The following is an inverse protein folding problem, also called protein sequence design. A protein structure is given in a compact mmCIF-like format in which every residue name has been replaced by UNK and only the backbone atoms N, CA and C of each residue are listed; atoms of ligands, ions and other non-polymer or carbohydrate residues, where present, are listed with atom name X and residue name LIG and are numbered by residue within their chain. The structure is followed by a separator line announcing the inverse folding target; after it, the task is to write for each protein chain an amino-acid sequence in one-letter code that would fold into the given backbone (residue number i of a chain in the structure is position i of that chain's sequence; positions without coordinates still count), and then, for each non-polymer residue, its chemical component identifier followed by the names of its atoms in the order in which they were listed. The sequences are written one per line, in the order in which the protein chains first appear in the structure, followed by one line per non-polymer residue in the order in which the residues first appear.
data_IF_776196560426
#
_entry.id   IF_776196560426
#
_cell.length_a   1.000
_cell.length_b   1.000
_cell.length_c   1.000
_cell.angle_alpha   90.00
_cell.angle_beta   90.00
_cell.angle_gamma   90.00
#
_symmetry.space_group_name_H-M   'P 1'
#
loop_
_entity.id
_entity.type
_entity.pdbx_description
1 polymer ?
#
# COMPACT_ATOMS: atom_id res chain seq x y z
N UNK A 1 -33.27 -25.87 15.05
CA UNK A 1 -32.05 -25.84 15.61
C UNK A 1 -31.03 -25.29 15.25
N UNK A 2 -30.63 -24.54 16.73
CA UNK A 2 -28.96 -24.22 16.37
C UNK A 2 -28.13 -25.18 17.15
N UNK A 3 -26.91 -24.82 16.10
CA UNK A 3 -25.93 -25.86 16.45
C UNK A 3 -24.77 -25.38 17.74
N UNK A 4 -24.63 -25.79 18.78
CA UNK A 4 -24.02 -24.66 19.96
C UNK A 4 -22.39 -24.90 18.96
N UNK A 5 -22.25 -23.25 18.82
CA UNK A 5 -20.87 -23.58 18.31
C UNK A 5 -20.67 -22.11 19.27
N UNK A 6 -19.03 -22.80 19.82
CA UNK A 6 -18.20 -21.51 20.53
C UNK A 6 -17.13 -20.78 19.63
N UNK A 7 -16.82 -19.50 20.05
CA UNK A 7 -15.74 -18.86 19.33
C UNK A 7 -14.24 -19.65 19.03
N UNK A 8 -14.02 -20.77 19.82
CA UNK A 8 -13.11 -21.50 19.42
C UNK A 8 -13.26 -22.43 18.61
N UNK A 9 -14.39 -23.04 18.09
CA UNK A 9 -14.79 -23.79 16.74
C UNK A 9 -15.06 -23.15 15.63
N UNK A 10 -15.30 -21.90 15.87
CA UNK A 10 -15.13 -20.68 14.65
C UNK A 10 -14.16 -20.46 14.38
N UNK A 11 -12.99 -20.11 15.14
CA UNK A 11 -11.39 -19.90 14.77
C UNK A 11 -11.03 -20.57 14.48
N UNK A 12 -11.45 -22.01 15.01
CA UNK A 12 -10.26 -22.94 14.36
C UNK A 12 -10.16 -23.58 13.10
N UNK A 13 -11.99 -23.58 12.57
CA UNK A 13 -12.43 -23.23 11.42
C UNK A 13 -11.99 -22.25 10.38
N UNK A 14 -12.09 -21.14 10.63
CA UNK A 14 -11.49 -20.12 9.62
C UNK A 14 -9.77 -20.51 9.24
N UNK A 15 -9.28 -20.74 10.68
CA UNK A 15 -7.77 -20.85 10.24
C UNK A 15 -7.42 -22.26 9.42
N UNK A 16 -8.40 -23.34 9.30
CA UNK A 16 -8.23 -24.40 8.76
C UNK A 16 -8.90 -24.07 7.41
N UNK A 17 -9.56 -23.50 6.75
CA UNK A 17 -10.62 -22.78 5.70
C UNK A 17 -9.65 -22.60 4.91
N UNK A 18 -8.97 -21.60 5.90
CA UNK A 18 -7.90 -20.59 4.95
C UNK A 18 -6.57 -21.52 4.21
N UNK A 19 -6.30 -22.22 4.91
CA UNK A 19 -4.59 -23.06 5.06
C UNK A 19 -5.20 -24.04 4.13
N UNK A 20 -6.41 -24.84 3.94
CA UNK A 20 -6.79 -25.87 3.45
C UNK A 20 -7.02 -25.55 1.80
N UNK A 21 -8.20 -24.48 1.71
CA UNK A 21 -8.74 -24.11 0.51
C UNK A 21 -8.40 -22.50 -0.18
N UNK A 22 -8.31 -21.90 1.03
CA UNK A 22 -7.23 -20.30 0.36
C UNK A 22 -6.21 -19.65 0.26
N UNK A 23 -5.66 -20.50 0.64
CA UNK A 23 -3.99 -20.27 0.79
C UNK A 23 -3.44 -20.33 -0.68
N UNK A 24 -4.11 -21.47 -1.82
CA UNK A 24 -3.26 -21.61 -3.10
C UNK A 24 -3.93 -20.28 -3.63
N UNK A 25 -4.93 -19.35 -3.31
CA UNK A 25 -5.37 -18.43 -4.53
C UNK A 25 -4.92 -17.03 -3.78
N UNK A 26 -4.10 -17.33 -2.88
CA UNK A 26 -3.58 -16.23 -1.79
C UNK A 26 -2.22 -16.09 -2.17
N UNK A 27 -1.47 -17.42 -2.57
CA UNK A 27 -0.73 -17.88 -3.22
C UNK A 27 -0.02 -17.36 -4.68
N UNK A 28 -1.10 -17.60 -5.45
CA UNK A 28 -1.50 -16.97 -6.92
C UNK A 28 -1.40 -15.58 -6.68
N UNK A 29 -2.18 -14.64 -6.00
CA UNK A 29 -2.25 -13.18 -5.86
C UNK A 29 -0.96 -12.77 -5.85
N UNK A 30 -0.59 -13.49 -4.68
CA UNK A 30 1.18 -12.75 -4.36
C UNK A 30 2.09 -13.56 -5.13
N UNK A 31 2.20 -14.26 -6.41
CA UNK A 31 2.70 -14.48 -6.87
C UNK A 31 2.26 -13.20 -8.72
N UNK A 32 1.21 -13.08 -8.79
CA UNK A 32 1.00 -11.98 -9.56
C UNK A 32 1.16 -10.74 -9.68
N UNK A 33 1.27 -10.14 -7.99
CA UNK A 33 1.77 -8.70 -7.41
C UNK A 33 3.10 -8.47 -7.87
N UNK A 34 4.04 -9.55 -8.00
CA UNK A 34 5.39 -9.83 -8.40
C UNK A 34 5.49 -9.23 -9.71
N UNK A 35 5.14 -9.48 -10.87
CA UNK A 35 4.97 -8.77 -11.61
C UNK A 35 4.52 -7.20 -12.48
N UNK A 36 3.98 -6.94 -11.69
CA UNK A 36 3.29 -5.14 -11.41
C UNK A 36 4.47 -4.44 -11.39
N UNK A 37 4.60 -3.41 -12.50
CA UNK A 37 5.61 -2.36 -12.95
C UNK A 37 5.90 -1.71 -11.61
N UNK A 38 4.81 -1.34 -11.18
CA UNK A 38 4.75 -0.50 -9.68
C UNK A 38 3.26 -1.06 -8.76
N UNK A 39 3.86 -1.18 -7.33
CA UNK A 39 3.02 -1.42 -6.68
C UNK A 39 3.24 -0.43 -5.34
N UNK A 40 2.15 -0.07 -4.46
CA UNK A 40 2.38 0.57 -3.33
C UNK A 40 2.94 -0.61 -2.24
N UNK A 41 3.41 -0.26 -0.96
CA UNK A 41 3.79 -0.64 0.08
C UNK A 41 3.59 0.20 1.45
N UNK A 42 2.63 -0.56 2.06
CA UNK A 42 2.62 0.09 3.87
C UNK A 42 2.80 -0.98 4.59
N UNK A 43 3.10 -1.09 6.22
CA UNK A 43 3.00 -1.24 7.03
C UNK A 43 1.99 -1.24 8.40
N UNK A 44 1.59 -2.05 8.93
CA UNK A 44 0.69 -1.33 10.14
C UNK A 44 0.86 -2.27 11.59
N UNK A 45 1.16 -1.56 12.94
CA UNK A 45 1.68 -2.67 14.06
C UNK A 45 0.47 -3.19 13.87
N UNK A 46 0.53 -4.56 14.30
CA UNK A 46 -0.39 -5.54 15.36
C UNK A 46 -0.22 -6.40 15.99
N UNK A 47 -0.40 -7.04 16.82
CA UNK A 47 -0.24 -7.66 18.08
C UNK A 47 -0.63 -9.09 18.21
N UNK A 48 0.24 -9.99 18.23
CA UNK A 48 -0.20 -11.33 18.15
C UNK A 48 0.69 -12.10 19.61
N UNK A 49 -0.09 -12.68 20.36
CA UNK A 49 0.44 -12.74 21.85
C UNK A 49 1.54 -13.88 21.89
N UNK A 50 1.08 -14.87 20.77
CA UNK A 50 1.88 -16.10 20.41
C UNK A 50 3.96 -15.51 20.64
N UNK A 51 3.86 -14.25 20.06
CA UNK A 51 5.06 -14.18 19.74
C UNK A 51 5.79 -13.62 20.81
N UNK A 52 5.33 -13.06 21.61
CA UNK A 52 5.76 -12.39 22.94
C UNK A 52 6.37 -11.17 22.77
N UNK A 53 6.05 -10.50 21.75
CA UNK A 53 6.45 -9.20 21.31
C UNK A 53 5.59 -8.27 21.04
N UNK A 54 5.77 -7.19 21.18
CA UNK A 54 5.18 -5.47 21.37
C UNK A 54 4.19 -5.33 20.28
N UNK A 55 5.22 -5.61 19.21
CA UNK A 55 4.92 -5.52 17.89
C UNK A 55 5.03 -6.65 16.77
N UNK A 56 3.59 -7.00 16.03
CA UNK A 56 4.23 -7.27 14.59
C UNK A 56 3.67 -7.09 13.92
N UNK A 57 3.28 -6.84 12.26
CA UNK A 57 2.91 -6.48 11.45
C UNK A 57 2.12 -6.95 10.29
N UNK A 58 1.12 -6.08 9.83
CA UNK A 58 0.87 -6.74 8.36
C UNK A 58 0.91 -5.53 7.34
N UNK A 59 1.82 -5.77 6.79
CA UNK A 59 2.40 -5.54 5.34
C UNK A 59 1.49 -5.51 4.40
N UNK A 60 1.06 -4.74 3.88
CA UNK A 60 -0.19 -4.17 3.09
C UNK A 60 0.77 -3.86 1.41
N UNK A 61 0.26 -4.64 -0.12
CA UNK A 61 1.13 -4.44 -0.54
C UNK A 61 -0.13 -4.10 -1.78
N UNK A 62 -0.17 -3.44 -2.93
CA UNK A 62 -1.19 -3.06 -3.23
C UNK A 62 -0.70 -2.74 -5.07
N UNK A 63 -1.36 -2.73 -6.12
CA UNK A 63 -1.36 -2.00 -7.27
C UNK A 63 -1.95 -1.31 -7.56
N UNK A 64 -1.25 -0.13 -8.48
CA UNK A 64 -1.91 1.08 -8.53
C UNK A 64 -3.64 0.78 -9.36
N UNK A 65 -4.56 1.18 -9.07
CA UNK A 65 -6.17 1.12 -9.75
C UNK A 65 -5.85 1.52 -11.36
N UNK A 66 -5.08 3.00 -11.49
CA UNK A 66 -5.21 3.44 -13.10
C UNK A 66 -5.21 2.61 -13.76
N UNK A 67 -3.90 2.04 -13.91
CA UNK A 67 -3.11 1.19 -15.18
C UNK A 67 -3.03 -0.30 -15.25
N UNK A 68 -3.34 -0.89 -14.10
CA UNK A 68 -3.64 -2.59 -13.95
C UNK A 68 -4.60 -2.72 -14.38
N UNK A 69 -4.73 -3.58 -14.91
CA UNK A 69 -5.53 -4.43 -15.80
C UNK A 69 -6.39 -5.05 -14.73
N UNK A 70 -5.74 -5.62 -13.63
CA UNK A 70 -6.23 -7.02 -12.56
C UNK A 70 -5.76 -6.34 -11.31
N UNK A 71 -6.58 -5.50 -10.70
CA UNK A 71 -6.31 -4.61 -9.51
C UNK A 71 -6.01 -5.50 -8.12
N UNK A 72 -4.79 -6.07 -7.29
CA UNK A 72 -4.73 -6.76 -6.43
C UNK A 72 -4.36 -6.13 -5.13
N UNK A 73 -4.69 -6.34 -4.21
CA UNK A 73 -4.33 -6.04 -2.71
C UNK A 73 -3.84 -7.28 -2.13
N UNK A 74 -2.41 -7.08 -1.30
CA UNK A 74 -2.32 -8.85 -0.78
C UNK A 74 -1.64 -7.89 0.60
N UNK A 75 -2.23 -8.86 1.72
CA UNK A 75 -1.50 -8.57 2.78
C UNK A 75 -0.35 -10.11 3.52
N UNK A 76 0.66 -9.19 3.51
CA UNK A 76 1.45 -10.47 4.25
C UNK A 76 1.28 -9.87 6.13
N UNK A 77 1.57 -11.53 6.93
CA UNK A 77 1.64 -11.32 8.30
C UNK A 77 2.94 -11.60 8.46
N UNK A 78 4.13 -10.19 9.47
CA UNK A 78 5.82 -10.54 9.61
C UNK A 78 5.51 -10.08 11.30
N UNK A 79 6.37 -11.12 11.80
CA UNK A 79 7.25 -10.50 13.21
C UNK A 79 7.73 -9.32 13.34
N UNK A 80 8.12 -8.93 12.20
CA UNK A 80 9.29 -7.71 12.31
C UNK A 80 9.02 -6.48 11.27
N UNK A 81 9.68 -5.79 11.56
CA UNK A 81 9.24 -4.58 10.23
C UNK A 81 10.72 -4.31 9.69
N UNK A 82 11.62 -5.34 9.86
CA UNK A 82 12.32 -5.47 9.44
C UNK A 82 11.94 -5.24 7.32
N UNK A 83 12.96 -4.51 6.92
CA UNK A 83 13.06 -3.96 5.34
C UNK A 83 13.14 -5.68 4.61
N UNK A 84 13.75 -7.06 5.24
CA UNK A 84 13.87 -8.17 4.54
C UNK A 84 12.72 -8.26 4.43
N UNK A 85 11.00 -8.38 5.23
CA UNK A 85 10.28 -9.27 4.75
C UNK A 85 9.59 -8.55 3.29
N UNK A 86 10.06 -7.37 2.64
CA UNK A 86 9.75 -7.00 1.23
C UNK A 86 10.92 -8.10 -0.08
N UNK A 87 11.58 -8.68 0.61
CA UNK A 87 11.99 -9.63 -0.12
C UNK A 87 11.02 -11.10 0.01
N UNK A 88 10.05 -11.49 0.61
CA UNK A 88 9.44 -12.20 1.16
C UNK A 88 8.04 -11.98 0.56
N UNK A 89 7.56 -10.61 0.08
CA UNK A 89 6.34 -9.72 -0.57
C UNK A 89 6.71 -10.15 -1.76
N UNK A 90 7.74 -9.67 -2.05
CA UNK A 90 8.03 -9.18 -3.58
C UNK A 90 9.17 -10.15 -4.30
N UNK A 91 9.86 -10.88 -3.94
CA UNK A 91 10.90 -11.58 -4.57
C UNK A 91 12.41 -10.74 -4.41
N UNK A 92 13.56 -11.56 -4.39
CA UNK A 92 14.88 -10.98 -4.51
C UNK A 92 15.26 -9.76 -5.97
N UNK A 93 14.59 -10.45 -6.60
CA UNK A 93 15.05 -10.21 -8.44
C UNK A 93 13.38 -8.97 -8.91
N UNK A 94 12.91 -8.51 -7.71
CA UNK A 94 11.76 -7.88 -8.22
C UNK A 94 12.93 -5.97 -8.86
N UNK A 95 12.21 -5.58 -9.95
CA UNK A 95 12.48 -4.55 -10.78
C UNK A 95 11.72 -3.48 -11.20
N UNK A 96 10.20 -3.37 -10.59
CA UNK A 96 9.54 -2.49 -10.67
C UNK A 96 9.82 -1.42 -9.16
N UNK A 97 8.51 -0.75 -9.44
CA UNK A 97 8.27 0.42 -8.73
C UNK A 97 8.12 0.02 -7.38
N UNK A 98 8.37 0.26 -5.82
CA UNK A 98 7.91 0.51 -4.90
C UNK A 98 7.50 1.74 -3.90
N UNK A 99 6.15 2.07 -4.68
CA UNK A 99 5.82 3.42 -3.51
C UNK A 99 5.76 3.22 -2.44
N UNK A 100 6.13 3.98 -1.50
CA UNK A 100 6.08 4.05 0.20
C UNK A 100 6.81 5.07 0.89
N UNK A 101 6.63 4.98 2.45
CA UNK A 101 7.29 6.27 2.70
C UNK A 101 8.31 6.31 3.23
N UNK A 102 8.94 7.22 4.05
CA UNK A 102 10.64 7.41 3.96
C UNK A 102 11.12 6.86 4.81
N UNK A 103 10.05 5.16 5.57
CA UNK A 103 10.95 4.15 6.22
C UNK A 103 11.74 3.73 5.80
N UNK A 104 13.16 3.56 6.72
CA UNK A 104 14.39 3.34 6.33
C UNK A 104 14.75 1.96 5.37
N UNK A 105 14.09 0.97 5.88
CA UNK A 105 13.77 -0.67 6.01
C UNK A 105 13.22 -0.46 4.04
N UNK A 106 12.92 0.27 3.17
CA UNK A 106 13.03 0.84 1.88
C UNK A 106 14.49 1.17 1.81
N UNK A 107 15.09 -0.03 1.29
CA UNK A 107 16.50 0.41 0.90
C UNK A 107 17.06 0.06 -0.73
N UNK A 108 17.45 0.89 -1.61
CA UNK A 108 18.41 0.10 -2.63
C UNK A 108 19.47 -1.05 -2.29
N UNK A 109 20.25 -0.83 -1.02
CA UNK A 109 20.96 -1.50 -0.34
C UNK A 109 20.85 -2.59 -0.15
N UNK A 110 19.64 -2.94 0.29
CA UNK A 110 18.55 -4.59 0.10
C UNK A 110 18.01 -4.73 -0.95
N UNK A 111 17.77 -4.21 -1.80
CA UNK A 111 16.77 -4.45 -3.35
C UNK A 111 17.65 -3.48 -4.45
N UNK A 112 18.88 -3.90 -4.55
CA UNK A 112 19.76 -2.83 -5.70
C UNK A 112 18.74 -3.23 -7.04
N UNK A 113 17.90 -3.49 -7.03
CA UNK A 113 17.02 -4.12 -8.83
C UNK A 113 15.85 -2.89 -7.96
N UNK A 114 15.39 -3.10 -7.55
CA UNK A 114 13.88 -2.43 -6.97
C UNK A 114 14.39 -0.76 -7.04
N UNK A 115 13.26 0.08 -7.71
CA UNK A 115 13.19 1.64 -7.38
C UNK A 115 11.89 2.03 -6.12
N UNK A 116 12.93 2.72 -5.55
CA UNK A 116 11.50 3.37 -4.90
C UNK A 116 10.76 4.97 -5.11
N UNK A 117 9.85 4.97 -4.73
CA UNK A 117 9.15 5.85 -5.05
C UNK A 117 8.89 6.22 -3.57
N UNK A 118 8.51 7.67 -3.51
CA UNK A 118 8.14 8.20 -2.47
C UNK A 118 6.53 9.35 -2.40
N UNK A 119 6.03 9.39 -1.19
CA UNK A 119 4.84 9.50 -1.04
C UNK A 119 4.74 11.42 -1.24
N UNK A 120 4.79 11.95 -1.76
CA UNK A 120 5.13 14.03 -1.98
C UNK A 120 3.92 14.67 -0.16
N UNK A 121 2.83 13.82 -0.49
CA UNK A 121 1.70 14.16 0.55
C UNK A 121 2.41 14.16 1.82
N UNK A 122 3.66 12.94 2.17
CA UNK A 122 4.13 12.75 3.13
C UNK A 122 5.24 13.84 3.79
N UNK A 123 5.57 14.42 2.52
CA UNK A 123 6.68 15.48 2.90
C UNK A 123 6.03 16.54 2.99
N UNK A 124 4.91 17.07 1.99
CA UNK A 124 4.23 18.32 2.43
C UNK A 124 3.52 18.35 4.00
N UNK A 125 3.13 16.79 4.38
CA UNK A 125 2.71 17.01 5.87
C UNK A 125 3.71 17.22 6.55
N UNK A 126 4.66 17.27 6.84
CA UNK A 126 5.99 17.58 7.94
C UNK A 126 5.93 19.03 7.65
N UNK A 127 5.86 20.16 7.05
CA UNK A 127 5.92 21.01 6.61
C UNK A 127 4.65 21.76 7.27
N UNK A 128 3.45 20.62 6.54
CA UNK A 128 1.77 21.71 7.66
C UNK A 128 2.27 21.24 9.05
N UNK A 129 2.89 20.02 9.33
CA UNK A 129 3.19 19.91 11.23
C UNK A 129 3.59 21.17 12.03
N UNK A 130 4.72 21.12 10.91
CA UNK A 130 5.33 22.93 11.59
C UNK A 130 4.49 23.85 11.82
N UNK A 131 3.77 24.54 10.61
CA UNK A 131 2.90 25.50 10.68
C UNK A 131 2.08 24.84 11.61
N UNK A 132 0.76 24.32 11.84
CA UNK A 132 0.76 24.14 12.87
C UNK A 132 0.83 24.15 14.10
N UNK A 133 2.34 24.04 14.20
CA UNK A 133 3.01 24.10 16.29
C UNK A 133 3.39 25.41 16.21
N UNK A 134 3.18 26.14 14.89
CA UNK A 134 3.57 27.83 15.37
C UNK A 134 1.94 28.46 15.48
N UNK A 135 1.22 28.23 15.88
CA UNK A 135 -0.54 28.45 16.96
C UNK A 135 -0.27 29.98 17.01
N UNK A 136 0.42 31.19 17.41
CA UNK A 136 0.04 32.26 17.18
C UNK A 136 1.26 33.59 16.77
N UNK A 137 2.00 32.71 15.76
CA UNK A 137 2.63 33.93 14.67
C UNK A 137 2.09 33.96 13.48
N UNK A 138 2.74 35.34 12.36
CA UNK A 138 2.30 35.06 11.47
C UNK A 138 2.32 33.65 10.26
N UNK A 139 1.76 33.18 10.15
CA UNK A 139 2.34 31.71 9.30
C UNK A 139 2.40 31.76 7.93
N UNK A 140 1.95 32.89 7.35
CA UNK A 140 2.09 33.60 6.01
C UNK A 140 3.55 34.36 5.39
N UNK A 141 4.19 34.01 6.25
CA UNK A 141 6.13 34.58 6.24
C UNK A 141 6.95 33.48 6.59
N UNK A 142 6.55 32.67 6.83
CA UNK A 142 7.62 31.69 7.24
C UNK A 142 7.78 30.52 6.01
N UNK A 143 8.84 29.70 6.18
CA UNK A 143 9.80 29.16 4.94
C UNK A 143 8.75 27.72 5.20
N UNK A 144 8.12 27.20 6.26
CA UNK A 144 7.38 26.09 5.71
C UNK A 144 6.30 26.34 5.38
N UNK A 145 5.43 27.32 5.46
CA UNK A 145 3.92 28.14 4.48
C UNK A 145 4.46 28.68 3.14
N UNK A 146 5.43 28.81 2.89
CA UNK A 146 5.76 28.94 1.68
C UNK A 146 6.24 27.69 0.95
N UNK A 147 6.74 26.97 1.23
CA UNK A 147 7.13 25.28 1.18
C UNK A 147 5.84 24.56 0.70
N UNK A 148 5.17 24.73 1.65
CA UNK A 148 3.40 23.88 1.63
C UNK A 148 2.65 25.09 -0.31
N UNK A 149 2.81 26.17 0.20
CA UNK A 149 2.23 27.30 -0.73
C UNK A 149 2.99 26.45 -2.56
N UNK A 150 4.32 26.12 -2.49
CA UNK A 150 4.54 25.89 -3.98
C UNK A 150 4.55 24.45 -4.09
N UNK A 151 3.70 23.61 -2.93
CA UNK A 151 3.59 22.17 -3.75
C UNK A 151 2.38 22.22 -3.67
N UNK A 152 1.23 23.23 -3.77
CA UNK A 152 -0.34 23.20 -3.65
C UNK A 152 -0.54 23.62 -5.50
N UNK A 153 -0.01 24.19 -6.25
CA UNK A 153 -0.29 24.25 -7.88
C UNK A 153 0.20 22.75 -8.01
N UNK A 154 0.54 22.01 -7.53
CA UNK A 154 1.61 20.15 -8.44
C UNK A 154 0.29 19.83 -8.29
N UNK A 155 -0.29 19.41 -7.10
CA UNK A 155 -1.53 18.54 -6.78
C UNK A 155 -3.04 19.33 -7.16
N UNK A 156 -2.85 20.25 -7.57
CA UNK A 156 -4.38 20.72 -8.64
C UNK A 156 -3.61 20.55 -10.12
N UNK A 157 -2.65 20.66 -10.28
CA UNK A 157 -2.41 20.39 -11.66
C UNK A 157 -2.95 18.98 -12.15
N UNK A 158 -1.77 18.20 -11.05
CA UNK A 158 -2.25 16.40 -11.34
C UNK A 158 -3.10 15.93 -11.52
N UNK A 159 -4.34 16.34 -10.95
CA UNK A 159 -6.04 16.09 -11.07
C UNK A 159 -6.78 16.87 -12.57
N UNK A 160 -5.77 17.68 -13.16
CA UNK A 160 -6.50 17.98 -14.20
C UNK A 160 -5.41 17.82 -15.65
N UNK A 161 -4.47 16.87 -15.33
CA UNK A 161 -3.75 16.07 -16.48
C UNK A 161 -4.81 15.42 -17.22
N UNK A 162 -4.34 15.59 -18.81
CA UNK A 162 -5.46 14.63 -20.02
C UNK A 162 -4.43 14.22 -20.55
N UNK A 163 -4.47 12.68 -20.60
CA UNK A 163 -3.76 11.41 -21.09
C UNK A 163 -4.41 10.58 -21.50
N UNK A 164 -4.35 9.38 -22.43
CA UNK A 164 -4.71 8.44 -22.52
C UNK A 164 -3.58 6.92 -21.91
N UNK A 165 -2.50 7.02 -21.83
CA UNK A 165 -1.58 6.63 -21.73
C UNK A 165 -0.45 6.51 -20.56
N UNK A 166 0.46 5.89 -20.11
CA UNK A 166 1.17 6.07 -18.68
C UNK A 166 2.26 6.78 -19.27
N UNK A 167 3.02 6.47 -20.54
CA UNK A 167 3.89 7.63 -21.49
C UNK A 167 3.38 8.71 -20.95
N UNK A 168 2.25 9.36 -22.16
CA UNK A 168 1.83 10.38 -22.22
C UNK A 168 1.28 11.05 -20.61
N UNK A 169 1.28 10.40 -19.77
CA UNK A 169 1.26 11.13 -18.27
C UNK A 169 2.41 11.48 -18.00
N UNK A 170 3.65 10.66 -17.93
CA UNK A 170 4.62 10.68 -17.78
C UNK A 170 5.45 12.07 -18.41
N UNK A 171 5.21 12.56 -19.64
CA UNK A 171 5.53 13.61 -20.88
C UNK A 171 4.67 14.55 -20.13
N UNK A 172 3.64 14.49 -19.57
CA UNK A 172 2.36 15.91 -19.26
C UNK A 172 3.18 15.96 -18.05
N UNK A 173 3.24 15.39 -16.99
CA UNK A 173 4.28 15.51 -15.80
C UNK A 173 5.53 16.32 -15.77
N UNK A 174 6.34 15.93 -16.67
CA UNK A 174 7.72 16.79 -17.33
C UNK A 174 7.32 18.46 -17.58
N UNK A 175 6.21 18.33 -18.19
CA UNK A 175 6.30 19.54 -19.09
C UNK A 175 5.44 20.38 -18.27
N UNK A 176 5.11 20.41 -16.86
CA UNK A 176 3.35 20.94 -15.89
C UNK A 176 4.03 20.74 -14.54
N UNK A 177 4.62 19.73 -14.38
CA UNK A 177 4.20 19.47 -12.82
C UNK A 177 6.08 19.57 -12.30
N UNK A 178 6.96 19.12 -13.25
CA UNK A 178 8.68 19.12 -12.61
C UNK A 178 9.18 20.46 -12.77
N UNK A 179 8.65 21.48 -13.50
CA UNK A 179 9.30 23.23 -12.91
C UNK A 179 8.81 23.33 -11.72
N UNK A 180 7.55 22.89 -11.37
CA UNK A 180 7.06 23.19 -10.01
C UNK A 180 7.50 22.58 -8.98
N UNK A 181 7.71 21.16 -8.66
CA UNK A 181 8.22 20.47 -8.24
C UNK A 181 10.19 21.15 -8.31
N UNK A 182 10.74 21.02 -9.03
CA UNK A 182 12.18 22.00 -9.19
C UNK A 182 12.25 23.43 -8.47
N UNK A 183 11.46 24.04 -8.46
CA UNK A 183 10.89 25.48 -7.59
C UNK A 183 11.24 25.17 -6.34
N UNK A 184 10.10 24.04 -6.34
CA UNK A 184 9.84 23.78 -4.55
C UNK A 184 11.47 23.17 -3.97
N UNK A 185 12.22 22.31 -4.81
CA UNK A 185 13.40 21.52 -4.16
C UNK A 185 14.30 22.72 -3.94
N UNK A 186 14.20 24.11 -5.38
CA UNK A 186 15.52 24.80 -4.82
C UNK A 186 15.03 25.76 -3.79
N UNK A 187 14.06 26.12 -3.52
CA UNK A 187 13.74 27.31 -2.41
C UNK A 187 13.87 26.30 -1.48
N UNK A 188 13.85 25.32 -0.81
CA UNK A 188 14.48 24.37 0.22
C UNK A 188 15.55 24.37 0.45
N UNK A 189 16.55 24.42 -0.71
CA UNK A 189 17.80 24.00 -0.29
C UNK A 189 18.65 25.22 -0.47
N UNK A 190 17.64 26.56 -1.00
CA UNK A 190 18.52 27.46 -0.48
C UNK A 190 18.81 28.10 1.25
N UNK A 191 17.58 27.44 1.92
CA UNK A 191 17.35 27.83 3.24
C UNK A 191 18.65 27.48 4.13
N UNK A 192 19.15 28.78 4.67
CA UNK A 192 20.37 28.67 5.55
C UNK A 192 20.04 28.75 6.79
N UNK A 193 21.21 27.75 7.58
CA UNK A 193 20.94 27.06 8.66
C UNK A 193 19.67 26.52 9.10
N UNK A 194 18.77 26.08 8.90
CA UNK A 194 17.27 25.52 9.48
C UNK A 194 17.79 25.15 10.44
N UNK A 195 16.74 24.91 11.63
CA UNK A 195 16.36 24.24 13.18
C UNK A 195 15.31 23.53 13.49
N UNK A 196 15.82 22.71 14.42
CA UNK A 196 14.52 21.44 14.82
C UNK A 196 13.65 21.19 13.51
N UNK A 197 12.99 20.99 13.70
CA UNK A 197 11.83 20.15 12.74
C UNK A 197 11.84 20.83 11.76
N UNK A 198 12.02 21.74 11.29
CA UNK A 198 12.29 22.15 9.67
C UNK A 198 13.35 22.12 9.11
N UNK A 199 14.57 21.68 9.90
CA UNK A 199 15.75 21.08 9.42
C UNK A 199 15.34 19.75 8.87
N UNK A 200 14.87 18.85 9.97
CA UNK A 200 14.87 17.82 10.07
C UNK A 200 13.49 17.08 8.79
N UNK A 201 12.44 18.25 8.17
CA UNK A 201 11.61 18.34 7.06
C UNK A 201 12.51 18.26 5.81
N UNK A 202 13.45 19.42 5.87
CA UNK A 202 14.14 19.80 4.35
C UNK A 202 15.28 19.13 4.70
N UNK A 203 15.88 18.35 5.11
CA UNK A 203 16.80 17.26 5.12
C UNK A 203 16.18 15.87 4.73
N UNK A 204 14.59 15.94 5.06
CA UNK A 204 14.08 14.17 4.33
C UNK A 204 13.61 14.79 2.74
N UNK A 205 12.87 15.71 2.49
CA UNK A 205 12.40 15.78 1.10
C UNK A 205 13.50 16.01 0.40
N UNK A 206 14.88 16.68 0.52
CA UNK A 206 16.07 16.49 -0.10
C UNK A 206 16.56 14.90 -0.05
N UNK A 207 16.66 14.04 0.65
CA UNK A 207 17.10 12.87 0.72
C UNK A 207 16.48 11.87 -0.08
N UNK A 208 14.58 12.27 -0.21
CA UNK A 208 13.62 11.84 -0.91
C UNK A 208 13.35 12.21 -2.56
N UNK A 209 14.07 12.96 -2.66
CA UNK A 209 14.16 13.61 -4.17
C UNK A 209 13.74 13.05 -5.46
N UNK A 210 15.12 11.90 -5.27
CA UNK A 210 15.21 11.19 -6.69
C UNK A 210 13.65 10.66 -6.43
N UNK A 211 13.61 9.84 -5.59
CA UNK A 211 12.40 9.17 -5.20
C UNK A 211 10.70 9.56 -5.49
N UNK A 212 11.12 10.59 -5.33
CA UNK A 212 9.60 11.77 -5.90
C UNK A 212 10.02 11.53 -7.23
N UNK A 213 11.08 12.22 -7.92
CA UNK A 213 11.07 12.26 -8.94
C UNK A 213 10.52 10.96 -10.13
N UNK A 214 10.33 9.83 -9.65
CA UNK A 214 10.45 8.83 -10.54
C UNK A 214 9.01 8.70 -10.77
N UNK A 215 8.27 9.83 -10.78
CA UNK A 215 6.70 10.33 -10.86
C UNK A 215 6.48 10.64 -12.84
N UNK A 216 8.18 11.09 -12.93
CA UNK A 216 8.46 11.72 -14.54
C UNK A 216 8.73 10.50 -15.26
N UNK A 217 9.65 9.38 -14.97
CA UNK A 217 9.78 8.02 -14.97
C UNK A 217 8.95 7.27 -15.81
N UNK A 218 7.90 7.31 -14.98
CA UNK A 218 6.46 5.89 -15.11
C UNK A 218 5.12 7.01 -14.98
N UNK A 219 4.48 7.14 -15.40
CA UNK A 219 3.18 8.19 -15.24
C UNK A 219 2.36 7.02 -14.18
N UNK A 220 2.80 5.69 -14.30
CA UNK A 220 2.01 4.76 -13.35
C UNK A 220 1.92 5.42 -12.01
N UNK A 221 3.05 5.59 -11.57
CA UNK A 221 3.49 5.88 -10.21
C UNK A 221 2.81 7.68 -9.71
N UNK A 222 2.06 7.45 -8.75
CA UNK A 222 1.21 8.16 -8.07
C UNK A 222 2.10 9.01 -7.35
N UNK A 223 1.63 10.35 -7.44
CA UNK A 223 1.89 11.27 -6.15
C UNK A 223 1.99 11.26 -4.77
N UNK A 224 0.76 9.90 -4.54
CA UNK A 224 0.75 9.85 -3.20
C UNK A 224 0.60 8.20 -3.07
N UNK A 225 0.90 7.70 -1.69
CA UNK A 225 0.90 6.56 -1.44
C UNK A 225 -0.76 5.85 -0.66
N UNK A 226 -1.66 7.04 -0.72
CA UNK A 226 -2.71 7.16 0.02
C UNK A 226 -3.48 5.73 -0.34
N UNK A 227 -3.61 5.10 -1.58
CA UNK A 227 -3.96 3.98 -1.80
C UNK A 227 -3.81 2.76 -0.85
N UNK A 228 -2.74 2.57 -0.72
CA UNK A 228 -2.51 1.13 0.43
C UNK A 228 -2.95 2.16 1.85
N UNK A 229 -2.72 3.15 2.44
CA UNK A 229 -3.34 3.59 3.62
C UNK A 229 -4.64 3.16 3.69
N UNK A 230 -5.44 3.72 2.53
CA UNK A 230 -6.57 3.21 2.42
C UNK A 230 -7.08 2.00 2.76
N UNK A 231 -6.24 0.67 2.08
CA UNK A 231 -6.82 -0.33 1.97
C UNK A 231 -5.84 -1.01 3.65
N UNK A 232 -4.95 -0.45 4.11
CA UNK A 232 -4.57 -1.22 5.20
C UNK A 232 -5.60 -0.24 6.71
N UNK A 233 -6.75 0.60 6.27
CA UNK A 233 -7.91 1.03 6.69
C UNK A 233 -8.64 -0.15 7.95
N UNK A 234 -9.42 -1.24 6.81
CA UNK A 234 -10.28 -1.97 7.30
C UNK A 234 -9.35 -2.95 8.42
N UNK A 235 -8.17 -3.03 7.85
CA UNK A 235 -7.22 -4.21 8.98
C UNK A 235 -7.33 -3.39 10.72
N UNK A 236 -7.02 -1.93 10.25
CA UNK A 236 -6.45 -0.89 11.66
C UNK A 236 -8.41 -0.95 12.58
N UNK A 237 -9.74 -1.18 11.79
CA UNK A 237 -10.80 -1.05 12.13
C UNK A 237 -11.15 -2.43 12.58
N UNK A 238 -10.86 -3.51 12.47
CA UNK A 238 -10.65 -4.67 13.17
C UNK A 238 -9.70 -4.43 14.15
N UNK A 239 -8.55 -4.43 13.94
CA UNK A 239 -7.87 -3.97 15.37
C UNK A 239 -8.05 -3.42 16.49
N UNK A 240 -8.72 -2.03 16.38
CA UNK A 240 -9.98 -1.78 17.25
C UNK A 240 -10.75 -2.51 17.98
N UNK A 241 -11.14 -3.46 17.25
CA UNK A 241 -12.58 -4.23 17.50
C UNK A 241 -11.66 -5.74 18.08
N UNK A 242 -10.91 -6.15 17.96
CA UNK A 242 -9.85 -7.66 17.95
C UNK A 242 -8.66 -7.38 18.54
N UNK A 243 -8.12 -6.02 18.88
CA UNK A 243 -6.87 -5.92 19.30
C UNK A 243 -5.88 -6.76 19.75
N UNK A 244 -5.84 -7.85 18.94
CA UNK A 244 -4.67 -8.83 18.74
C UNK A 244 -5.23 -9.86 17.98
N UNK A 245 -4.13 -11.04 17.74
CA UNK A 245 -4.53 -12.42 17.18
C UNK A 245 -4.07 -13.11 18.30
N UNK A 246 -4.29 -14.37 18.57
CA UNK A 246 -4.19 -15.16 19.74
C UNK A 246 -3.04 -15.77 19.51
N UNK A 247 -2.70 -16.43 18.34
CA UNK A 247 -1.66 -17.37 17.53
C UNK A 247 -1.47 -16.44 15.91
N UNK A 248 0.08 -17.17 15.98
CA UNK A 248 0.92 -16.90 14.06
C UNK A 248 -0.36 -17.53 13.35
N UNK A 249 -0.84 -18.63 13.48
CA UNK A 249 -1.76 -18.99 12.45
C UNK A 249 -2.70 -18.37 12.28
N UNK A 250 -3.65 -17.77 13.44
CA UNK A 250 -4.38 -16.96 13.25
C UNK A 250 -3.85 -15.44 12.68
N UNK A 251 -3.03 -14.80 12.75
CA UNK A 251 -2.29 -14.06 12.19
C UNK A 251 -2.67 -14.05 10.75
N UNK A 252 -1.73 -15.20 10.57
CA UNK A 252 -1.77 -15.47 9.01
C UNK A 252 -2.86 -15.55 8.13
N UNK A 253 -4.05 -16.19 8.46
CA UNK A 253 -4.99 -16.60 8.44
C UNK A 253 -5.98 -15.31 8.17
N UNK A 254 -6.01 -14.18 8.83
CA UNK A 254 -6.80 -13.16 9.19
C UNK A 254 -5.49 -12.16 7.34
N UNK A 255 -4.36 -12.84 7.11
CA UNK A 255 -3.49 -12.21 5.88
C UNK A 255 -4.23 -12.49 5.08
N UNK A 256 -4.52 -14.11 4.71
CA UNK A 256 -5.55 -14.25 3.56
C UNK A 256 -6.81 -13.75 3.34
N UNK A 257 -7.43 -13.62 4.20
CA UNK A 257 -8.92 -13.61 4.05
C UNK A 257 -8.85 -11.60 3.70
N UNK A 258 -7.61 -10.88 4.69
CA UNK A 258 -7.67 -9.44 4.30
C UNK A 258 -7.29 -9.33 2.32
N UNK A 259 -6.56 -10.43 2.05
CA UNK A 259 -6.42 -10.22 0.80
C UNK A 259 -6.97 -10.17 -0.29
N UNK A 260 -8.29 -11.64 0.07
CA UNK A 260 -9.40 -12.18 -1.02
C UNK A 260 -10.24 -11.36 -1.26
N UNK A 261 -10.45 -10.68 0.12
CA UNK A 261 -11.70 -9.68 0.37
C UNK A 261 -10.79 -8.06 -0.26
N UNK A 262 -9.61 -7.50 0.04
CA UNK A 262 -9.21 -6.41 -0.43
C UNK A 262 -9.48 -6.65 -2.04
N UNK A 263 -8.89 -7.75 -2.74
CA UNK A 263 -8.60 -8.27 -4.15
C UNK A 263 -10.20 -8.28 -4.62
N UNK A 264 -11.19 -8.74 -4.18
CA UNK A 264 -12.34 -9.01 -4.46
C UNK A 264 -12.37 -7.23 -4.38
N UNK A 265 -13.00 -6.83 -3.69
CA UNK A 265 -13.27 -5.36 -3.23
C UNK A 265 -12.68 -4.22 -4.70
N UNK A 266 -11.67 -4.54 -5.02
CA UNK A 266 -10.95 -3.80 -6.64
C UNK A 266 -11.71 -4.04 -7.38
N UNK A 267 -11.76 -5.63 -7.27
CA UNK A 267 -12.80 -6.13 -8.66
C UNK A 267 -14.08 -6.03 -8.70
N UNK A 268 -14.95 -5.33 -8.24
CA UNK A 268 -16.09 -5.40 -8.16
C UNK A 268 -17.08 -6.09 -7.63
N UNK A 269 -16.10 -6.91 -7.14
CA UNK A 269 -17.59 -8.24 -6.42
C UNK A 269 -18.29 -8.03 -5.07
N UNK A 270 -19.23 -8.48 -4.87
CA UNK A 270 -20.08 -8.80 -3.69
C UNK A 270 -19.00 -9.82 -3.04
N UNK A 271 -18.76 -9.41 -2.07
CA UNK A 271 -17.85 -10.48 -1.36
C UNK A 271 -18.56 -12.04 -0.78
N UNK A 272 -19.80 -11.96 -0.53
CA UNK A 272 -20.54 -12.79 0.43
C UNK A 272 -21.05 -13.71 -0.69
N UNK A 273 -21.11 -13.40 -2.19
CA UNK A 273 -21.52 -14.42 -3.13
C UNK A 273 -20.17 -14.77 -3.73
N UNK A 274 -18.64 -14.19 -3.82
CA UNK A 274 -17.81 -14.51 -3.70
C UNK A 274 -17.09 -15.63 -2.80
N UNK A 275 -16.98 -15.69 -1.42
CA UNK A 275 -16.77 -16.20 -0.85
C UNK A 275 -17.50 -17.61 -0.75
N UNK A 276 -19.29 -17.73 -1.19
CA UNK A 276 -20.04 -18.83 -1.15
C UNK A 276 -19.50 -19.74 -2.46
N UNK A 277 -19.13 -18.93 -3.82
CA UNK A 277 -18.85 -19.28 -4.90
C UNK A 277 -17.12 -20.37 -4.88
N UNK A 278 -16.25 -19.63 -3.68
CA UNK A 278 -15.15 -20.11 -3.55
C UNK A 278 -15.69 -21.66 -2.29
N UNK A 279 -15.86 -21.49 -1.41
CA UNK A 279 -16.49 -22.66 -0.71
C UNK A 279 -17.27 -23.56 -1.32
N UNK A 280 -18.04 -23.38 -2.64
CA UNK A 280 -18.66 -24.39 -2.80
C UNK A 280 -17.97 -25.21 -4.16
N UNK A 281 -16.96 -24.32 -4.85
CA UNK A 281 -16.58 -25.08 -5.83
C UNK A 281 -14.76 -25.20 -5.53
N UNK A 282 -14.05 -24.77 -4.65
CA UNK A 282 -12.68 -25.18 -4.24
C UNK A 282 -12.12 -26.64 -3.45
N UNK A 283 -13.53 -26.89 -2.59
CA UNK A 283 -12.88 -28.24 -2.14
C UNK A 283 -13.21 -29.67 -3.03
N UNK A 284 -13.58 -29.27 -4.17
CA UNK A 284 -14.53 -30.24 -5.30
C UNK A 284 -13.59 -30.30 -6.52
N UNK A 285 -12.54 -28.98 -6.85
CA UNK A 285 -11.68 -28.69 -8.07
C UNK A 285 -11.31 -30.48 -7.98
N UNK A 286 -11.29 -30.50 -9.35
CA UNK A 286 -10.53 -31.82 -9.80
C UNK A 286 -9.24 -31.46 -10.46
N UNK A 287 -8.77 -30.13 -10.95
CA UNK A 287 -7.75 -29.72 -11.29
C UNK A 287 -7.26 -29.08 -10.50
N UNK A 288 -6.16 -28.69 -10.06
CA UNK A 288 -4.97 -27.29 -9.45
C UNK A 288 -5.05 -25.88 -9.96
N UNK A 289 -6.13 -25.86 -11.38
CA UNK A 289 -5.91 -24.61 -11.37
C UNK A 289 -6.98 -23.32 -10.60
N UNK A 290 -5.59 -22.60 -9.80
CA UNK A 290 -6.42 -21.38 -9.70
C UNK A 290 -6.94 -20.24 -10.19
N UNK A 291 -6.91 -20.46 -11.56
CA UNK A 291 -6.87 -19.01 -12.34
C UNK A 291 -8.69 -18.69 -12.55
N UNK A 292 -9.33 -20.21 -12.32
CA UNK A 292 -10.71 -19.46 -12.37
C UNK A 292 -11.74 -19.41 -11.58
N UNK A 293 -10.54 -19.12 -10.32
CA UNK A 293 -10.97 -18.58 -9.06
C UNK A 293 -10.28 -17.04 -8.54
N UNK A 294 -9.44 -16.71 -9.83
CA UNK A 294 -9.57 -15.33 -9.42
C UNK A 294 -10.71 -14.46 -9.51
N UNK A 295 -10.38 -13.26 -8.94
CA UNK A 295 -11.80 -12.44 -8.98
C UNK A 295 -11.96 -11.89 -10.67
N UNK A 296 -11.10 -11.63 -11.39
CA UNK A 296 -11.36 -11.05 -12.47
C UNK A 296 -11.92 -12.26 -13.58
N UNK A 297 -12.11 -14.03 -13.17
CA UNK A 297 -12.20 -14.56 -13.77
C UNK A 297 -13.60 -14.70 -14.45
N UNK A 298 -14.05 -15.15 -15.49
CA UNK A 298 -15.10 -14.94 -16.18
C UNK A 298 -16.66 -15.16 -15.84
N UNK A 299 -16.04 -16.52 -14.59
CA UNK A 299 -17.14 -17.27 -14.39
C UNK A 299 -17.31 -16.58 -12.71
N UNK A 300 -16.65 -16.53 -11.98
CA UNK A 300 -16.37 -15.40 -11.16
C UNK A 300 -17.34 -13.75 -11.17
N UNK A 301 -17.18 -13.49 -12.10
CA UNK A 301 -17.75 -11.49 -12.28
C UNK A 301 -19.07 -12.49 -13.16
N UNK A 302 -19.58 -13.42 -13.45
CA UNK A 302 -20.72 -13.29 -13.97
C UNK A 302 -21.48 -13.50 -12.96
N UNK A 303 -21.06 -14.16 -12.29
CA UNK A 303 -22.05 -14.83 -10.63
C UNK A 303 -21.66 -13.78 -9.30
N UNK A 304 -20.80 -13.06 -9.32
CA UNK A 304 -20.39 -12.40 -8.17
C UNK A 304 -20.10 -10.84 -8.50
N UNK A 305 -20.45 -10.08 -9.65
CA UNK A 305 -20.29 -8.86 -9.44
C UNK A 305 -21.41 -7.91 -8.76
N UNK A 306 -21.41 -6.57 -8.31
CA UNK A 306 -21.93 -6.10 -7.75
C UNK A 306 -22.98 -5.53 -8.36
#
# INVERSE_FOLDING_TARGET
MGMPVNDTIITKNIIKVSESYLMPLYKKLCELIRSEEVIHMDETPFQVLEEHKANCYFWATKTTAEFSRHPINVFHYANTRSGKVIKDIVGSNYQGIIMCDGYSGYSNHLYPNAKFGSCLVHIRREFINIIKALHNRPAKSSIAQQAVSLLRPLFHMEKHLKYHTKEEKAAERRKRLKPLLDSFYDYISQVKRPLGKLRNAIQNAIALKLRVYRIFENGQVPLTNNPVEQAIRPSTLIRKNSLFAKSIRGAQASAVYYTIVGTAKMNHLNIYKYFKYLFDHLPNRENKDIEGFLPWAKEVQAQCHI
#
